data_IF_618413829864
#
_entry.id   IF_618413829864
#
_cell.length_a   1.000
_cell.length_b   1.000
_cell.length_c   1.000
_cell.angle_alpha   90.00
_cell.angle_beta   90.00
_cell.angle_gamma   90.00
#
_symmetry.space_group_name_H-M   'P 1'
#
loop_
_entity.id
_entity.type
_entity.pdbx_description
1 polymer ?
#
# COMPACT_ATOMS: atom_id res chain seq x y z
N UNK A 1 -27.59 -19.30 10.67
CA UNK A 1 -26.84 -18.13 10.49
C UNK A 1 -25.85 -17.96 11.69
N UNK A 2 -24.50 -17.32 10.95
CA UNK A 2 -23.41 -17.00 12.43
C UNK A 2 -23.63 -15.31 12.99
N UNK A 3 -23.89 -15.64 14.45
CA UNK A 3 -23.98 -14.77 15.33
C UNK A 3 -22.53 -13.72 15.28
N UNK A 4 -22.65 -12.26 14.59
CA UNK A 4 -22.06 -11.59 14.14
C UNK A 4 -21.06 -10.82 15.77
N UNK A 5 -21.91 -11.26 16.67
CA UNK A 5 -21.08 -10.94 18.53
C UNK A 5 -20.05 -12.48 18.41
N UNK A 6 -20.12 -13.27 17.95
CA UNK A 6 -19.44 -14.83 18.19
C UNK A 6 -18.07 -14.47 17.20
N UNK A 7 -18.67 -13.86 15.84
CA UNK A 7 -17.30 -13.54 14.61
C UNK A 7 -16.25 -12.68 15.50
N UNK A 8 -16.96 -11.40 15.67
CA UNK A 8 -16.10 -10.17 16.39
C UNK A 8 -15.45 -10.58 17.17
N UNK A 9 -15.30 -11.43 18.04
CA UNK A 9 -14.56 -12.03 19.28
C UNK A 9 -13.63 -13.00 18.71
N UNK A 10 -13.49 -13.53 17.49
CA UNK A 10 -12.31 -14.66 17.06
C UNK A 10 -11.35 -13.86 17.08
N UNK A 11 -10.29 -14.57 17.52
CA UNK A 11 -8.84 -14.14 17.51
C UNK A 11 -8.44 -14.73 16.14
N UNK A 12 -8.35 -13.43 14.93
CA UNK A 12 -7.90 -13.81 13.48
C UNK A 12 -6.71 -13.42 13.12
N UNK A 13 -5.44 -14.18 12.83
CA UNK A 13 -4.10 -13.58 12.70
C UNK A 13 -3.79 -12.91 11.20
N UNK A 14 -5.12 -13.01 10.29
CA UNK A 14 -4.99 -12.15 8.89
C UNK A 14 -5.40 -10.58 9.68
N UNK A 15 -4.37 -9.91 9.53
CA UNK A 15 -4.63 -8.77 9.43
C UNK A 15 -5.20 -7.87 8.29
N UNK A 16 -5.54 -8.13 7.27
CA UNK A 16 -6.45 -7.67 6.39
C UNK A 16 -8.29 -8.22 6.64
N UNK A 17 -8.22 -9.12 6.82
CA UNK A 17 -9.68 -9.39 6.80
C UNK A 17 -10.15 -8.46 8.55
N UNK A 18 -8.81 -8.48 9.56
CA UNK A 18 -8.99 -8.23 10.73
C UNK A 18 -9.86 -6.33 10.38
N UNK A 19 -8.76 -6.26 9.23
CA UNK A 19 -9.04 -4.54 9.00
C UNK A 19 -10.77 -4.24 8.14
N UNK A 20 -10.46 -4.97 6.56
CA UNK A 20 -11.79 -4.97 5.99
C UNK A 20 -12.94 -5.45 6.52
N UNK A 21 -13.39 -5.94 7.49
CA UNK A 21 -14.53 -6.86 7.63
C UNK A 21 -14.39 -6.69 9.11
N UNK A 22 -13.83 -7.34 9.99
CA UNK A 22 -14.31 -7.48 11.71
C UNK A 22 -14.08 -6.19 12.47
N UNK A 23 -13.75 -5.19 12.55
CA UNK A 23 -13.36 -3.75 12.98
C UNK A 23 -14.95 -3.21 12.65
N UNK A 24 -14.93 -3.44 11.60
CA UNK A 24 -16.75 -2.75 11.16
C UNK A 24 -17.52 -2.89 12.13
N UNK A 25 -17.94 -4.24 12.05
CA UNK A 25 -18.70 -5.09 12.72
C UNK A 25 -18.60 -4.81 13.91
N UNK A 26 -17.44 -4.55 15.23
CA UNK A 26 -17.56 -4.27 16.14
C UNK A 26 -17.97 -3.06 16.75
N UNK A 27 -17.30 -1.84 16.17
CA UNK A 27 -17.59 -0.66 16.42
C UNK A 27 -17.86 0.13 15.42
N UNK A 28 -19.37 0.86 15.45
CA UNK A 28 -19.88 1.32 14.21
C UNK A 28 -20.19 2.91 14.73
N UNK A 29 -20.14 3.15 16.16
CA UNK A 29 -20.66 4.75 16.60
C UNK A 29 -19.53 4.80 17.92
N UNK A 30 -18.48 5.74 17.35
CA UNK A 30 -17.71 6.74 18.49
C UNK A 30 -18.67 7.50 19.06
N UNK A 31 -19.14 7.78 19.89
CA UNK A 31 -20.23 9.39 20.12
C UNK A 31 -18.74 10.13 21.20
N UNK A 32 -17.29 9.53 22.03
CA UNK A 32 -17.40 10.03 22.63
C UNK A 32 -15.35 10.00 22.01
N UNK A 33 -15.04 11.31 21.79
CA UNK A 33 -13.67 11.49 21.60
C UNK A 33 -12.61 11.26 22.35
N UNK A 34 -13.30 10.90 23.47
CA UNK A 34 -11.89 10.91 24.54
C UNK A 34 -11.36 9.03 24.82
N UNK A 35 -12.28 8.46 24.25
CA UNK A 35 -11.71 6.84 24.02
C UNK A 35 -11.23 6.65 22.65
N UNK A 36 -10.89 7.76 21.59
CA UNK A 36 -9.77 7.12 21.08
C UNK A 36 -8.64 6.78 21.38
N UNK A 37 -8.19 7.45 22.45
CA UNK A 37 -7.24 6.83 22.65
C UNK A 37 -6.67 5.36 22.89
N UNK A 38 -7.68 4.73 23.41
CA UNK A 38 -7.85 3.12 24.29
C UNK A 38 -8.33 2.75 22.97
N UNK A 39 -9.42 3.02 22.00
CA UNK A 39 -9.56 2.19 20.69
C UNK A 39 -8.50 2.49 19.79
N UNK A 40 -7.64 3.51 19.52
CA UNK A 40 -6.26 2.93 19.08
C UNK A 40 -5.05 1.68 19.21
N UNK A 41 -5.58 1.94 20.98
CA UNK A 41 -4.24 1.07 21.54
C UNK A 41 -4.96 -1.07 20.75
N UNK A 42 -6.30 -0.55 21.27
CA UNK A 42 -6.69 -2.00 20.78
C UNK A 42 -6.35 -2.55 19.25
N UNK A 43 -6.81 -0.97 18.39
CA UNK A 43 -6.94 -1.80 17.03
C UNK A 43 -5.10 -1.94 16.52
N UNK A 44 -4.17 -1.30 17.22
CA UNK A 44 -3.04 -1.53 17.18
C UNK A 44 -2.39 -3.02 17.24
N UNK A 45 -2.67 -3.15 18.61
CA UNK A 45 -2.68 -4.94 18.95
C UNK A 45 -3.30 -5.94 18.38
N UNK A 46 -4.27 -5.27 17.46
CA UNK A 46 -4.95 -6.51 16.57
C UNK A 46 -4.32 -6.20 14.71
N UNK A 47 -3.62 -4.74 14.44
CA UNK A 47 -3.15 -4.65 13.37
C UNK A 47 -1.39 -4.95 13.64
N UNK A 48 -0.77 -4.48 14.50
CA UNK A 48 0.47 -4.37 14.61
C UNK A 48 1.13 -5.81 14.90
N UNK A 49 0.54 -7.22 14.34
CA UNK A 49 1.33 -8.28 14.45
C UNK A 49 1.96 -8.92 12.58
N UNK A 50 3.27 -9.08 12.93
CA UNK A 50 3.68 -9.66 12.13
C UNK A 50 4.17 -10.79 12.03
N UNK A 51 2.95 -11.16 10.73
CA UNK A 51 3.16 -12.62 10.48
C UNK A 51 4.25 -13.32 9.93
N UNK A 52 4.78 -13.78 10.41
CA UNK A 52 6.32 -14.25 9.91
C UNK A 52 6.72 -15.54 8.83
N UNK A 53 5.06 -16.40 9.46
CA UNK A 53 5.17 -17.23 8.59
C UNK A 53 4.58 -17.21 7.20
N UNK A 54 3.72 -16.41 7.11
CA UNK A 54 3.13 -15.56 5.60
C UNK A 54 4.15 -14.54 5.28
N UNK A 55 5.03 -13.48 5.76
CA UNK A 55 5.99 -13.14 5.18
C UNK A 55 7.30 -14.18 4.56
N UNK A 56 7.23 -15.00 4.98
CA UNK A 56 8.54 -15.95 4.57
C UNK A 56 7.97 -17.02 3.32
N UNK A 57 6.73 -16.89 3.62
CA UNK A 57 6.20 -18.06 2.28
C UNK A 57 5.64 -17.34 0.89
N UNK A 58 5.40 -15.98 1.24
CA UNK A 58 5.43 -15.02 0.11
C UNK A 58 6.70 -14.64 -0.34
N UNK A 59 7.71 -14.36 0.50
CA UNK A 59 9.39 -14.62 -0.47
C UNK A 59 9.81 -15.41 -0.84
N UNK A 60 9.79 -16.90 -0.32
CA UNK A 60 9.92 -17.87 -0.90
C UNK A 60 9.41 -17.97 -2.27
N UNK A 61 8.20 -17.54 -1.93
CA UNK A 61 7.06 -17.96 -3.53
C UNK A 61 7.86 -17.18 -4.43
N UNK A 62 8.30 -15.28 -4.15
CA UNK A 62 8.44 -14.73 -5.04
C UNK A 62 9.82 -14.98 -5.31
N UNK A 63 10.79 -15.74 -4.85
CA UNK A 63 11.94 -16.14 -5.20
C UNK A 63 12.16 -17.20 -6.23
N UNK A 64 11.20 -18.08 -6.21
CA UNK A 64 10.40 -18.81 -7.77
C UNK A 64 10.51 -18.44 -8.76
N UNK A 65 9.71 -17.82 -8.52
CA UNK A 65 9.31 -16.41 -9.60
C UNK A 65 10.64 -15.71 -10.94
N UNK A 66 10.95 -14.92 -9.61
CA UNK A 66 12.37 -14.09 -9.87
C UNK A 66 13.66 -15.67 -10.44
N UNK A 67 13.64 -16.71 -10.48
CA UNK A 67 14.64 -17.47 -10.76
C UNK A 67 14.06 -18.11 -12.29
N UNK A 68 12.67 -17.84 -12.72
CA UNK A 68 12.45 -18.15 -14.42
C UNK A 68 12.97 -16.93 -14.75
N UNK A 69 13.43 -15.46 -14.50
CA UNK A 69 13.56 -14.74 -15.50
C UNK A 69 15.16 -14.71 -15.44
N UNK A 70 15.46 -14.62 -17.26
CA UNK A 70 17.28 -14.56 -17.41
C UNK A 70 17.92 -13.40 -16.79
N UNK A 71 16.92 -12.13 -16.73
CA UNK A 71 17.79 -10.84 -15.88
C UNK A 71 16.45 -10.60 -15.44
N UNK A 72 17.15 -9.88 -13.92
CA UNK A 72 16.46 -9.46 -12.58
C UNK A 72 17.09 -8.19 -12.21
N UNK A 73 17.20 -7.08 -11.80
CA UNK A 73 17.28 -6.48 -10.83
C UNK A 73 16.63 -6.20 -9.33
N UNK A 74 17.48 -7.01 -8.63
CA UNK A 74 16.98 -7.35 -7.14
C UNK A 74 17.48 -6.39 -6.23
N UNK A 75 16.34 -5.43 -5.22
CA UNK A 75 17.27 -4.87 -4.41
C UNK A 75 16.37 -4.77 -3.09
N UNK A 76 17.53 -4.81 -2.22
CA UNK A 76 16.40 -4.19 -1.21
C UNK A 76 16.39 -2.82 -0.39
N UNK A 77 15.24 -2.27 -0.18
CA UNK A 77 15.54 -1.03 0.60
C UNK A 77 15.14 -0.47 2.15
N UNK A 78 14.93 -0.08 2.56
CA UNK A 78 14.82 0.70 3.97
C UNK A 78 13.79 1.81 3.50
N UNK A 79 12.46 1.94 4.15
CA UNK A 79 11.85 3.20 4.54
C UNK A 79 12.92 4.11 5.64
N UNK A 80 12.71 5.51 4.47
CA UNK A 80 13.64 5.97 5.84
C UNK A 80 12.49 6.76 6.79
N UNK A 81 11.06 6.72 6.64
CA UNK A 81 10.22 7.54 7.26
C UNK A 81 9.08 6.53 6.98
N UNK A 82 7.46 6.87 7.87
CA UNK A 82 6.60 6.25 7.52
C UNK A 82 6.43 6.06 6.01
N UNK A 83 5.45 5.28 5.60
CA UNK A 83 5.23 4.52 4.80
C UNK A 83 3.77 4.42 4.69
N UNK A 84 2.98 5.51 3.61
CA UNK A 84 1.41 5.10 3.43
C UNK A 84 1.01 4.43 2.10
N UNK A 85 0.25 3.03 1.79
CA UNK A 85 0.58 3.24 0.37
C UNK A 85 -1.21 2.93 0.57
N UNK A 86 -1.93 3.08 -0.16
CA UNK A 86 -3.25 3.53 -1.45
C UNK A 86 -3.91 3.76 0.42
N UNK A 87 -3.93 5.32 0.61
CA UNK A 87 -5.17 6.27 1.03
C UNK A 87 -5.82 6.42 0.49
N UNK A 88 -5.86 6.42 -0.28
CA UNK A 88 -7.19 6.54 -1.46
C UNK A 88 -8.14 4.72 -1.13
N UNK A 89 -7.24 4.24 -0.83
CA UNK A 89 -8.65 3.07 -0.34
C UNK A 89 -9.52 3.33 0.79
N UNK A 90 -11.25 3.02 0.34
CA UNK A 90 -12.06 3.38 1.67
C UNK A 90 -11.86 2.29 2.69
N UNK A 91 -12.06 2.90 3.78
CA UNK A 91 -11.36 2.41 5.17
C UNK A 91 -12.60 3.19 6.51
N UNK A 92 -12.12 2.48 7.55
CA UNK A 92 -12.90 3.05 8.40
C UNK A 92 -12.59 4.51 9.14
N UNK A 93 -11.30 4.46 8.35
CA UNK A 93 -10.82 5.89 9.33
C UNK A 93 -10.35 7.17 8.12
N UNK A 94 -11.40 7.09 6.89
CA UNK A 94 -11.28 7.79 5.59
C UNK A 94 -10.63 7.19 4.33
N UNK A 95 -9.07 7.68 5.13
CA UNK A 95 -8.12 7.24 4.37
C UNK A 95 -7.53 5.38 4.40
N UNK A 96 -7.33 4.61 3.52
CA UNK A 96 -7.22 3.64 3.91
C UNK A 96 -5.31 3.05 3.72
N UNK A 97 -5.05 1.76 4.18
CA UNK A 97 -4.25 1.50 3.79
C UNK A 97 -3.77 -0.14 2.55
N UNK A 98 -2.97 -0.61 2.30
CA UNK A 98 -2.83 -1.41 1.55
C UNK A 98 -2.40 -2.55 2.51
N UNK A 99 -2.77 -3.62 2.60
CA UNK A 99 -2.70 -5.22 2.88
C UNK A 99 -3.07 -6.01 2.01
N UNK A 100 -1.51 -7.13 1.65
CA UNK A 100 -2.63 -8.28 0.98
C UNK A 100 -3.53 -9.25 1.53
N UNK A 101 -4.65 -9.12 0.53
CA UNK A 101 -5.72 -9.94 0.88
C UNK A 101 -5.67 -11.35 1.57
N UNK A 102 -5.19 -11.74 1.08
CA UNK A 102 -4.73 -13.41 1.62
C UNK A 102 -3.67 -14.05 2.76
N UNK A 103 -2.49 -12.69 2.68
CA UNK A 103 -1.44 -12.94 3.34
C UNK A 103 -1.56 -11.74 4.86
N UNK A 104 -2.10 -10.48 4.96
CA UNK A 104 -2.79 -9.59 6.18
C UNK A 104 -1.18 -8.80 5.66
N UNK A 105 -0.26 -9.13 4.69
CA UNK A 105 0.90 -8.59 4.82
C UNK A 105 0.83 -6.95 3.93
N UNK A 106 1.71 -5.85 4.92
CA UNK A 106 1.56 -4.74 4.02
C UNK A 106 2.67 -4.75 2.57
N UNK A 107 2.04 -4.02 1.36
CA UNK A 107 3.24 -4.18 0.57
C UNK A 107 2.83 -2.62 -0.41
N UNK A 108 3.83 -2.91 -1.44
CA UNK A 108 3.71 -1.63 -2.31
C UNK A 108 3.20 -2.43 -3.68
N UNK A 109 2.38 -2.16 -4.42
CA UNK A 109 1.87 -2.94 -5.56
C UNK A 109 2.54 -2.41 -6.64
N UNK A 110 3.21 -3.43 -7.51
CA UNK A 110 3.97 -3.59 -9.01
C UNK A 110 3.39 -2.07 -9.76
N UNK A 111 2.01 -2.06 -9.53
CA UNK A 111 1.31 -1.04 -10.70
C UNK A 111 2.08 0.51 -10.08
N UNK A 112 1.84 0.91 -8.75
CA UNK A 112 1.68 2.01 -7.77
C UNK A 112 3.69 1.69 -7.91
N UNK A 113 4.43 1.20 -8.17
CA UNK A 113 5.99 0.83 -8.03
C UNK A 113 6.25 1.29 -9.57
N UNK A 114 5.71 0.60 -10.21
CA UNK A 114 6.07 1.11 -11.89
C UNK A 114 5.58 2.47 -12.29
N UNK A 115 4.66 3.20 -11.94
CA UNK A 115 4.06 4.36 -12.28
C UNK A 115 4.82 5.45 -11.29
N UNK A 116 5.04 5.45 -10.62
CA UNK A 116 6.41 6.19 -9.68
C UNK A 116 7.77 6.43 -10.31
N UNK A 117 8.61 4.91 -10.56
CA UNK A 117 9.43 4.80 -11.40
C UNK A 117 9.40 5.53 -12.76
N UNK A 118 8.22 5.22 -13.31
CA UNK A 118 7.82 5.35 -15.17
C UNK A 118 7.21 7.38 -15.26
N UNK A 119 6.71 7.75 -13.99
CA UNK A 119 6.91 9.40 -13.64
C UNK A 119 8.48 9.77 -13.44
N UNK A 120 9.39 9.35 -12.33
CA UNK A 120 10.51 10.06 -12.40
C UNK A 120 11.67 9.62 -13.70
N UNK A 121 11.49 8.26 -14.64
CA UNK A 121 12.08 8.64 -15.73
C UNK A 121 11.12 9.69 -16.76
N UNK A 122 10.23 9.69 -16.74
CA UNK A 122 10.02 10.62 -17.73
C UNK A 122 9.74 12.33 -17.51
N UNK A 123 10.09 12.72 -16.06
CA UNK A 123 10.19 14.11 -15.92
C UNK A 123 11.36 14.16 -15.16
N UNK A 124 12.35 13.47 -14.41
CA UNK A 124 13.07 14.05 -13.66
C UNK A 124 14.70 13.69 -14.25
N UNK A 125 14.77 12.87 -15.32
CA UNK A 125 15.86 12.32 -16.32
C UNK A 125 15.67 13.18 -17.28
N UNK A 126 17.18 13.38 -17.96
CA UNK A 126 17.75 13.81 -19.09
C UNK A 126 17.19 13.37 -20.07
N UNK A 127 16.70 14.10 -21.20
CA UNK A 127 16.35 13.12 -22.48
C UNK A 127 17.56 12.26 -23.06
N UNK A 128 18.94 13.06 -22.97
CA UNK A 128 19.70 12.05 -23.19
C UNK A 128 19.91 10.59 -22.27
N UNK A 129 19.09 10.32 -21.15
CA UNK A 129 19.08 9.15 -20.20
C UNK A 129 18.61 7.91 -21.49
N UNK A 130 19.37 7.03 -21.32
CA UNK A 130 18.76 5.29 -22.18
C UNK A 130 17.08 5.03 -21.95
N UNK A 131 16.97 5.10 -20.38
CA UNK A 131 15.45 5.05 -19.88
C UNK A 131 14.70 6.06 -20.47
N UNK A 132 14.84 7.06 -20.62
CA UNK A 132 13.98 8.72 -21.21
C UNK A 132 14.12 7.93 -22.76
N UNK A 133 14.87 7.61 -23.34
CA UNK A 133 14.97 7.64 -24.72
C UNK A 133 14.38 6.33 -25.27
N UNK A 134 14.56 5.23 -24.50
CA UNK A 134 13.92 3.40 -24.90
C UNK A 134 12.47 3.83 -23.73
N UNK A 135 11.61 4.54 -23.49
CA UNK A 135 10.48 4.56 -22.41
C UNK A 135 9.55 3.85 -22.77
N UNK A 136 8.71 4.36 -23.95
CA UNK A 136 7.84 3.41 -24.96
C UNK A 136 7.98 1.98 -24.70
N UNK A 137 9.46 1.48 -24.78
CA UNK A 137 9.43 0.26 -25.02
C UNK A 137 9.88 -0.38 -23.36
N UNK A 138 10.30 0.25 -22.58
CA UNK A 138 10.37 -0.55 -21.28
C UNK A 138 8.90 -0.30 -20.46
N UNK A 139 8.22 0.63 -20.74
CA UNK A 139 6.77 0.85 -19.97
C UNK A 139 5.73 0.62 -20.73
N UNK A 140 5.59 0.80 -21.90
CA UNK A 140 4.39 0.47 -22.78
C UNK A 140 4.13 1.59 -23.51
N UNK A 141 2.74 1.80 -24.63
CA UNK A 141 2.16 2.44 -24.46
C UNK A 141 0.10 2.15 -25.27
N UNK A 142 -0.25 2.87 -24.75
CA UNK A 142 -1.60 2.24 -25.00
C UNK A 142 -2.88 3.31 -25.80
N UNK A 143 -2.05 4.26 -26.43
CA UNK A 143 -2.87 5.54 -27.24
C UNK A 143 -2.88 5.09 -28.60
N UNK A 144 -4.20 4.90 -28.92
CA UNK A 144 -4.64 4.95 -30.59
C UNK A 144 -4.36 3.37 -30.55
N UNK A 145 -4.11 2.58 -31.57
CA UNK A 145 -4.29 1.61 -32.34
C UNK A 145 -2.56 0.89 -32.04
N UNK A 146 -1.92 1.69 -31.74
CA UNK A 146 -0.04 1.08 -31.38
C UNK A 146 -0.26 0.93 -29.61
N UNK A 147 -0.59 -0.21 -29.62
CA UNK A 147 -0.59 -1.00 -28.59
C UNK A 147 0.91 -1.81 -27.85
N UNK A 148 1.53 -1.37 -27.43
CA UNK A 148 2.71 -2.02 -26.70
C UNK A 148 2.97 -2.27 -26.00
N UNK A 149 3.00 -3.53 -25.50
CA UNK A 149 3.55 -4.19 -24.16
C UNK A 149 5.05 -3.87 -23.86
N UNK A 150 5.04 -2.92 -22.67
CA UNK A 150 6.48 -3.42 -21.89
C UNK A 150 7.37 -4.01 -21.73
N UNK A 151 8.34 -3.63 -21.64
CA UNK A 151 9.40 -4.67 -21.73
C UNK A 151 9.64 -5.55 -20.32
N UNK A 152 9.71 -3.92 -19.17
CA UNK A 152 10.15 -4.49 -17.95
C UNK A 152 8.42 -5.22 -17.14
N UNK A 153 9.33 -6.06 -16.03
CA UNK A 153 8.02 -6.79 -15.60
C UNK A 153 8.51 -5.90 -14.27
N UNK A 154 7.41 -5.06 -13.23
CA UNK A 154 7.50 -5.51 -11.69
C UNK A 154 7.03 -6.06 -11.17
N UNK A 155 7.58 -6.22 -10.03
CA UNK A 155 6.53 -7.46 -9.00
C UNK A 155 6.70 -6.48 -7.77
N UNK A 156 5.44 -7.24 -7.33
CA UNK A 156 4.93 -6.71 -6.25
C UNK A 156 6.38 -6.53 -5.17
N UNK A 157 6.34 -5.34 -4.73
CA UNK A 157 7.20 -4.80 -3.27
C UNK A 157 6.72 -5.37 -2.35
N UNK A 158 7.72 -6.44 -1.59
CA UNK A 158 7.29 -7.55 -0.54
C UNK A 158 8.43 -7.20 1.09
N UNK A 159 7.77 -6.50 1.98
CA UNK A 159 8.71 -6.44 3.02
C UNK A 159 8.92 -7.66 3.59
N UNK A 160 10.48 -7.43 4.07
CA UNK A 160 10.80 -8.33 4.66
C UNK A 160 10.45 -8.81 6.29
N UNK A 161 10.42 -7.21 6.94
CA UNK A 161 10.07 -7.04 8.07
C UNK A 161 9.03 -5.67 8.38
N UNK A 162 8.30 -5.49 9.09
CA UNK A 162 7.17 -4.62 8.90
C UNK A 162 6.72 -4.56 10.30
N UNK A 163 6.34 -3.43 10.28
CA UNK A 163 5.19 -2.44 11.98
C UNK A 163 4.55 -1.76 11.39
N UNK A 164 3.44 -1.53 11.73
CA UNK A 164 2.17 -0.77 11.68
C UNK A 164 2.00 -0.56 12.63
N UNK A 165 1.60 0.89 12.08
CA UNK A 165 1.19 2.25 13.15
C UNK A 165 -0.02 2.93 12.67
N UNK A 166 -0.31 3.75 13.34
CA UNK A 166 -1.34 5.16 13.01
C UNK A 166 -1.06 6.20 13.13
N UNK A 167 -0.89 6.89 12.03
CA UNK A 167 -0.59 8.21 12.31
C UNK A 167 -2.28 9.69 12.06
N UNK A 168 -2.23 10.29 12.37
CA UNK A 168 -2.88 11.59 13.02
C UNK A 168 -2.45 12.66 11.64
N UNK A 169 -3.25 12.68 10.58
CA UNK A 169 -3.17 13.99 9.54
C UNK A 169 -4.22 15.00 9.94
N UNK A 170 -3.66 16.17 10.25
CA UNK A 170 -4.75 17.40 10.25
C UNK A 170 -4.85 18.26 9.50
N UNK A 171 -5.87 18.57 8.43
CA UNK A 171 -6.37 18.95 7.54
C UNK A 171 -6.41 20.38 7.80
N UNK A 172 -5.52 21.35 7.45
CA UNK A 172 -5.87 22.55 7.09
C UNK A 172 -6.43 23.31 6.36
N UNK A 173 -7.54 23.64 6.40
CA UNK A 173 -8.94 23.80 5.38
C UNK A 173 -7.90 24.91 4.34
N UNK A 174 -8.09 24.39 3.03
CA UNK A 174 -7.22 25.25 1.80
C UNK A 174 -8.08 26.37 1.35
N UNK A 175 -9.13 26.91 1.78
CA UNK A 175 -9.49 28.08 1.25
C UNK A 175 -9.11 29.64 1.46
N UNK A 176 -7.71 29.77 2.62
CA UNK A 176 -7.48 30.45 3.24
C UNK A 176 -5.97 30.55 2.29
N UNK A 177 -5.95 30.31 1.38
CA UNK A 177 -4.90 30.49 0.15
C UNK A 177 -5.20 30.33 -1.15
N UNK A 178 -6.87 30.15 -1.38
CA UNK A 178 -7.20 30.43 -2.58
C UNK A 178 -7.88 31.84 -2.74
N UNK A 179 -7.77 32.72 -2.23
CA UNK A 179 -7.67 34.08 -2.57
C UNK A 179 -6.57 34.99 -2.85
N UNK A 180 -6.64 34.54 -4.34
CA UNK A 180 -6.32 35.96 -5.16
C UNK A 180 -7.01 36.78 -5.12
N UNK A 181 -6.88 37.89 -3.50
CA UNK A 181 -7.35 39.15 -4.28
C UNK A 181 -5.67 39.68 -3.37
N UNK A 182 -4.49 40.12 -3.70
CA UNK A 182 -3.55 41.00 -3.85
C UNK A 182 -2.92 41.20 -4.99
N UNK A 183 -3.72 41.70 -6.11
CA UNK A 183 -3.27 42.13 -6.96
C UNK A 183 -4.24 43.58 -7.62
#
# INVERSE_FOLDING_TARGET
MVDPKTIANRTIKNSSLNYDKLFQISKHSMTDTSQLSALLQILMNRFSYCDRDSVKSLLDRRDRIVTSFRKVFDRELQTKKYLMVGSGCPSIFDNGFTLMRNYGVPYIPASAFKGAFSHYVAQELDENNPLRKHFRFLFGTGEGDDNIKGALVFMDVIPKTYSLGIDIVNNHFQPYYSDEKNE
#
